data_IF_547724833721
#
_entry.id   IF_547724833721
#
_cell.length_a   1.000
_cell.length_b   1.000
_cell.length_c   1.000
_cell.angle_alpha   90.00
_cell.angle_beta   90.00
_cell.angle_gamma   90.00
#
_symmetry.space_group_name_H-M   'P 1'
#
loop_
_entity.id
_entity.type
_entity.pdbx_description
1 polymer ?
#
# COMPACT_ATOMS: atom_id res chain seq x y z
N UNK A 1 0.31 -10.72 -16.19
CA UNK A 1 1.31 -9.34 -15.63
C UNK A 1 -0.57 -8.81 -14.91
N UNK A 2 0.14 -8.30 -13.87
CA UNK A 2 -0.67 -7.79 -12.91
C UNK A 2 -1.38 -6.41 -12.82
N UNK A 3 -2.38 -6.11 -13.43
CA UNK A 3 -3.37 -4.95 -13.22
C UNK A 3 -3.01 -4.00 -11.99
N UNK A 4 -2.40 -3.15 -12.31
CA UNK A 4 -2.10 -1.83 -11.23
C UNK A 4 -3.15 -0.92 -11.02
N UNK A 5 -3.28 -0.92 -9.79
CA UNK A 5 -4.84 0.22 -9.56
C UNK A 5 -4.26 1.22 -8.96
N UNK A 6 -3.34 1.36 -7.59
CA UNK A 6 -3.26 2.31 -7.44
C UNK A 6 -1.42 2.10 -7.14
N UNK A 7 -1.00 3.62 -7.24
CA UNK A 7 0.16 3.65 -6.46
C UNK A 7 0.41 5.18 -5.43
N UNK A 8 1.15 4.97 -3.93
CA UNK A 8 1.11 6.06 -3.40
C UNK A 8 2.38 6.04 -3.28
N UNK A 9 2.78 6.91 -3.21
CA UNK A 9 4.51 7.70 -2.86
C UNK A 9 4.08 8.06 -1.65
N UNK A 10 5.43 8.04 -0.82
CA UNK A 10 6.01 8.78 0.30
C UNK A 10 7.35 8.36 0.93
N UNK A 11 7.28 9.47 2.37
CA UNK A 11 8.26 9.39 2.83
C UNK A 11 8.43 8.87 4.14
N UNK A 12 9.56 8.19 4.89
CA UNK A 12 9.82 8.19 6.63
C UNK A 12 11.03 9.11 6.81
N UNK A 13 11.58 10.43 6.36
CA UNK A 13 12.14 11.26 6.60
C UNK A 13 13.21 11.37 5.22
N UNK A 14 14.41 11.11 5.04
CA UNK A 14 15.11 10.71 3.93
C UNK A 14 14.47 9.63 2.75
N UNK A 15 14.16 8.76 3.89
CA UNK A 15 13.55 7.36 2.80
C UNK A 15 12.47 7.03 2.35
N UNK A 16 12.63 6.41 1.14
CA UNK A 16 11.34 6.52 0.32
C UNK A 16 10.25 5.10 0.92
N UNK A 17 8.82 5.15 0.78
CA UNK A 17 8.15 4.48 1.44
C UNK A 17 6.68 4.60 0.56
N UNK A 18 6.99 3.79 -0.55
CA UNK A 18 5.94 3.51 -1.55
C UNK A 18 5.00 2.03 -1.67
N UNK A 19 4.26 2.11 -2.10
CA UNK A 19 3.58 1.23 -2.07
C UNK A 19 2.45 1.10 -3.36
N UNK A 20 2.74 0.13 -4.13
CA UNK A 20 1.28 -0.16 -5.42
C UNK A 20 0.70 -1.49 -4.67
N UNK A 21 -0.45 -1.30 -5.04
CA UNK A 21 -1.87 -1.99 -5.29
C UNK A 21 -2.34 -2.41 -6.45
N UNK A 22 -2.03 -3.75 -6.64
CA UNK A 22 -2.40 -4.83 -7.91
C UNK A 22 -4.23 -5.07 -7.17
N UNK A 23 -4.54 -5.90 -8.97
CA UNK A 23 -6.17 -6.22 -8.66
C UNK A 23 -6.21 -7.14 -8.43
N UNK A 24 -5.16 -7.99 -8.14
CA UNK A 24 -5.62 -9.39 -7.39
C UNK A 24 -5.33 -9.56 -5.63
N UNK A 25 -4.95 -8.45 -4.79
CA UNK A 25 -4.15 -8.14 -3.88
C UNK A 25 -3.52 -7.79 -3.68
N UNK A 26 -2.54 -8.33 -4.10
CA UNK A 26 -0.84 -8.21 -3.97
C UNK A 26 -0.55 -6.57 -3.89
N UNK A 27 -0.15 -6.12 -2.97
CA UNK A 27 1.06 -5.10 -2.55
C UNK A 27 2.51 -5.38 -2.84
N UNK A 28 3.24 -4.26 -3.59
CA UNK A 28 4.31 -4.26 -4.07
C UNK A 28 4.79 -2.88 -3.04
N UNK A 29 5.98 -3.39 -1.59
CA UNK A 29 6.24 -2.01 -1.44
C UNK A 29 7.89 -1.57 -1.27
N UNK A 30 7.82 -0.70 -2.08
CA UNK A 30 9.48 -0.36 -2.66
C UNK A 30 9.96 0.63 -1.33
N UNK A 31 11.20 0.71 -0.51
CA UNK A 31 11.54 1.35 0.40
C UNK A 31 12.59 1.02 0.93
N UNK A 32 13.70 2.15 1.38
CA UNK A 32 14.80 2.15 1.92
C UNK A 32 15.02 2.10 3.00
N UNK A 33 15.94 1.95 3.68
CA UNK A 33 16.55 1.14 5.16
C UNK A 33 17.70 1.92 5.00
N UNK A 34 18.03 3.05 6.14
CA UNK A 34 18.69 4.07 7.28
C UNK A 34 20.03 2.68 7.55
N UNK A 35 19.90 1.71 7.59
CA UNK A 35 21.13 1.35 8.73
C UNK A 35 22.06 0.92 8.02
N UNK A 36 22.33 0.48 6.73
CA UNK A 36 23.20 -0.62 6.15
C UNK A 36 23.76 0.17 4.55
N UNK A 37 25.22 0.12 4.72
CA UNK A 37 25.81 0.64 3.19
C UNK A 37 25.22 -0.59 2.45
N UNK A 38 24.49 -0.36 1.26
CA UNK A 38 23.45 -1.42 0.47
C UNK A 38 22.24 -1.30 0.72
N UNK A 39 21.46 -0.19 1.85
CA UNK A 39 19.98 -0.87 2.07
C UNK A 39 19.20 0.20 1.39
N UNK A 40 19.21 0.12 0.25
CA UNK A 40 18.77 1.39 -0.81
C UNK A 40 17.73 0.36 -2.05
N UNK A 41 17.02 0.54 -2.15
CA UNK A 41 15.96 -0.26 -3.17
C UNK A 41 15.30 -1.24 -2.55
N UNK A 42 14.91 -1.31 -1.51
CA UNK A 42 14.49 -2.96 -1.28
C UNK A 42 13.18 -2.90 -1.79
N UNK A 43 12.39 -4.11 -1.44
CA UNK A 43 10.93 -4.70 -2.27
C UNK A 43 10.46 -5.41 -1.55
N UNK A 44 9.56 -5.94 -1.07
CA UNK A 44 8.96 -6.60 -0.29
C UNK A 44 7.10 -6.97 -1.21
N UNK A 45 6.55 -8.56 -1.32
CA UNK A 45 5.26 -8.38 -1.53
C UNK A 45 4.74 -8.47 -0.32
N UNK A 46 3.54 -8.41 -0.08
CA UNK A 46 2.52 -8.05 0.46
C UNK A 46 1.35 -8.31 0.16
N UNK A 47 0.40 -8.90 0.97
CA UNK A 47 -0.90 -9.17 0.87
C UNK A 47 -2.05 -8.44 1.56
N UNK A 48 -3.34 -7.95 1.68
CA UNK A 48 -3.66 -7.06 1.75
C UNK A 48 -3.89 -7.25 3.53
N UNK A 49 -4.13 -8.30 4.11
CA UNK A 49 -3.76 -8.47 5.32
C UNK A 49 -2.44 -8.16 6.55
N UNK A 50 -1.46 -8.41 5.52
CA UNK A 50 -0.34 -7.65 6.35
C UNK A 50 -0.51 -5.93 6.48
N UNK A 51 -1.40 -5.53 5.62
CA UNK A 51 -1.38 -3.97 5.55
C UNK A 51 -2.04 -3.54 6.89
N UNK A 52 -1.08 -2.56 7.77
CA UNK A 52 -1.70 -1.69 8.42
C UNK A 52 -2.66 -0.57 8.26
N UNK A 53 -4.01 -0.45 9.07
CA UNK A 53 -4.86 0.49 9.22
C UNK A 53 -4.75 1.62 7.97
N UNK A 54 -3.56 1.99 8.47
CA UNK A 54 -2.83 3.67 7.92
C UNK A 54 -2.43 3.15 6.59
N UNK A 55 -1.60 2.00 6.05
CA UNK A 55 -1.77 1.96 5.04
C UNK A 55 -2.78 1.51 3.81
N UNK A 56 -3.75 0.89 4.26
CA UNK A 56 -5.10 0.64 3.19
C UNK A 56 -5.45 2.40 3.48
N UNK A 57 -5.69 3.10 4.20
CA UNK A 57 -6.40 4.65 4.18
C UNK A 57 -5.52 5.39 3.38
N UNK A 58 -4.31 5.12 3.43
CA UNK A 58 -3.03 5.76 2.36
C UNK A 58 -3.07 5.62 0.91
N UNK A 59 -3.27 3.92 0.64
CA UNK A 59 -3.65 3.54 -0.80
C UNK A 59 -5.38 4.12 -1.01
N UNK A 60 -6.06 3.91 0.01
CA UNK A 60 -7.58 4.50 -0.55
C UNK A 60 -7.76 6.10 -0.88
N UNK A 61 -6.70 6.62 -0.12
CA UNK A 61 -6.55 8.18 -0.64
C UNK A 61 -5.70 8.52 -1.86
N UNK A 62 -4.93 7.56 -2.03
CA UNK A 62 -4.51 7.97 -3.73
C UNK A 62 -5.14 7.56 -4.37
N UNK A 63 -6.09 7.06 -4.45
CA UNK A 63 -6.58 5.90 -5.66
C UNK A 63 -7.62 7.16 -6.30
N UNK A 64 -8.03 7.24 -7.28
CA UNK A 64 -9.03 7.52 -8.45
C UNK A 64 -10.30 7.68 -7.64
N UNK A 65 -11.33 8.55 -7.59
CA UNK A 65 -12.69 8.90 -7.61
C UNK A 65 -13.59 7.46 -8.46
N UNK A 66 -13.52 7.12 -9.51
CA UNK A 66 -14.08 6.04 -10.21
C UNK A 66 -13.74 4.75 -9.57
N UNK A 67 -12.37 4.37 -8.61
CA UNK A 67 -11.65 3.04 -8.49
C UNK A 67 -12.07 3.24 -6.77
N UNK A 68 -12.39 4.22 -6.25
CA UNK A 68 -12.78 3.92 -4.42
C UNK A 68 -13.75 3.27 -3.84
N UNK A 69 -14.47 3.17 -4.64
CA UNK A 69 -16.17 1.53 -4.41
C UNK A 69 -15.19 0.29 -3.90
N UNK A 70 -14.53 0.11 -5.76
CA UNK A 70 -13.60 -1.28 -5.47
C UNK A 70 -12.38 -1.06 -4.76
N UNK A 71 -11.67 -0.32 -4.56
CA UNK A 71 -10.52 0.08 -3.88
C UNK A 71 -10.73 -0.26 -2.12
N UNK A 72 -11.93 0.16 -1.85
CA UNK A 72 -12.33 0.58 -0.06
C UNK A 72 -12.84 -1.01 0.19
N UNK A 73 -13.42 -1.66 -0.54
CA UNK A 73 -13.67 -3.40 -0.58
C UNK A 73 -12.44 -4.09 -0.66
N UNK A 74 -11.48 -4.29 -1.05
CA UNK A 74 -10.39 -4.62 -1.84
C UNK A 74 -9.34 -4.45 -0.43
N UNK A 75 -9.21 -3.50 -0.11
CA UNK A 75 -8.50 -3.08 1.24
C UNK A 75 -8.85 -3.50 2.81
N UNK A 76 -10.74 -4.08 2.57
CA UNK A 76 -11.74 -4.75 3.89
C UNK A 76 -11.68 -3.60 4.40
N UNK A 77 -11.66 -2.33 4.28
CA UNK A 77 -11.44 -0.92 5.01
C UNK A 77 -12.86 -1.08 5.95
N UNK A 78 -14.26 -1.96 5.34
CA UNK A 78 -15.28 -2.02 6.23
C UNK A 78 -15.55 -2.55 6.83
N UNK A 79 -14.79 -3.65 7.16
CA UNK A 79 -14.94 -4.70 7.67
C UNK A 79 -14.06 -4.26 9.58
N UNK A 80 -13.21 -2.59 9.12
CA UNK A 80 -12.37 -2.51 10.33
C UNK A 80 -13.50 -1.73 10.88
N UNK A 81 -14.66 -1.02 10.70
CA UNK A 81 -15.57 -0.33 11.26
C UNK A 81 -16.96 -1.17 12.05
N UNK A 82 -16.63 -2.36 12.14
CA UNK A 82 -18.04 -2.97 12.49
C UNK A 82 -16.87 -4.01 13.91
N UNK A 83 -16.16 -3.29 14.15
CA UNK A 83 -15.57 -3.67 15.32
C UNK A 83 -15.32 -2.34 16.50
N UNK A 84 -16.58 -1.92 16.80
CA UNK A 84 -16.22 -0.68 17.81
C UNK A 84 -18.19 -0.61 18.01
#
# INVERSE_FOLDING_TARGET
MNKLLVKSSGSKGILDDDYTLYADGTVLHEYDRHSYPGGQNLTELLTISDLSVLIKERLYKASSEENKSYIRKLLELDDLNTSL
#
